data_IF_739798690246
#
_entry.id   IF_739798690246
#
_cell.length_a   1.000
_cell.length_b   1.000
_cell.length_c   1.000
_cell.angle_alpha   90.00
_cell.angle_beta   90.00
_cell.angle_gamma   90.00
#
_symmetry.space_group_name_H-M   'P 1'
#
loop_
_entity.id
_entity.type
_entity.pdbx_description
1 polymer ?
#
# COMPACT_ATOMS: atom_id res chain seq x y z
N UNK A 1 -24.87 15.59 11.33
CA UNK A 1 -24.60 14.40 11.45
C UNK A 1 -23.20 14.14 11.55
N UNK A 2 -22.31 14.17 11.88
CA UNK A 2 -21.10 14.36 11.20
C UNK A 2 -20.85 12.37 10.88
N UNK A 3 -20.91 12.19 9.93
CA UNK A 3 -20.67 10.86 10.05
C UNK A 3 -19.03 10.85 9.99
N UNK A 4 -18.55 10.47 10.82
CA UNK A 4 -17.16 9.69 11.41
C UNK A 4 -16.71 8.89 10.68
N UNK A 5 -16.27 9.16 9.16
CA UNK A 5 -16.18 7.78 8.51
C UNK A 5 -14.62 7.70 8.83
N UNK A 6 -14.16 6.46 9.19
CA UNK A 6 -13.24 6.04 9.49
C UNK A 6 -12.34 5.54 8.53
N UNK A 7 -11.06 5.88 8.27
CA UNK A 7 -10.64 6.09 7.05
C UNK A 7 -10.31 4.42 6.50
N UNK A 8 -10.20 3.52 7.32
CA UNK A 8 -10.30 2.26 7.30
C UNK A 8 -11.32 1.36 6.49
N UNK A 9 -12.95 1.98 6.98
CA UNK A 9 -13.96 0.88 5.87
C UNK A 9 -13.76 1.75 4.37
N UNK A 10 -13.93 0.45 4.19
CA UNK A 10 -13.74 0.29 2.68
C UNK A 10 -12.35 -0.52 2.24
N UNK A 11 -11.36 -0.46 3.53
CA UNK A 11 -9.98 -0.91 2.34
C UNK A 11 -10.22 -2.60 3.34
N UNK A 12 -9.21 -3.20 2.50
CA UNK A 12 -8.78 -4.79 2.22
C UNK A 12 -8.16 -4.95 3.58
N UNK A 13 -8.40 -6.07 4.16
CA UNK A 13 -7.67 -6.93 5.06
C UNK A 13 -7.53 -8.08 4.66
N UNK A 14 -6.53 -8.56 5.49
CA UNK A 14 -6.26 -10.14 5.71
C UNK A 14 -6.20 -10.56 7.47
N UNK A 15 -6.40 -11.19 7.38
CA UNK A 15 -6.46 -12.45 8.67
C UNK A 15 -5.54 -14.07 8.31
N UNK A 16 -4.39 -14.09 8.51
CA UNK A 16 -3.70 -15.03 7.77
C UNK A 16 -4.08 -15.67 6.33
N UNK A 17 -4.96 -16.15 5.90
CA UNK A 17 -4.88 -16.73 4.52
C UNK A 17 -6.51 -16.06 3.77
N UNK A 18 -7.20 -15.43 4.77
CA UNK A 18 -8.32 -14.90 4.59
C UNK A 18 -8.39 -13.17 4.58
N UNK A 19 -9.32 -13.31 3.55
CA UNK A 19 -9.10 -11.65 2.44
C UNK A 19 -10.90 -11.22 2.90
N UNK A 20 -10.87 -10.07 3.10
CA UNK A 20 -12.30 -9.46 3.15
C UNK A 20 -11.87 -7.47 3.17
N UNK A 21 -13.13 -7.10 3.32
CA UNK A 21 -13.08 -5.38 3.31
C UNK A 21 -13.89 -4.95 4.70
N UNK A 22 -13.24 -4.31 4.86
CA UNK A 22 -13.41 -3.63 6.31
C UNK A 22 -15.02 -2.54 6.48
N UNK A 23 -15.63 -2.98 6.60
CA UNK A 23 -17.60 -2.35 6.76
C UNK A 23 -17.60 -1.37 7.54
N UNK A 24 -17.32 -1.62 9.15
CA UNK A 24 -17.22 -1.25 10.39
C UNK A 24 -16.17 -0.66 10.70
N UNK A 25 -16.00 0.26 11.56
CA UNK A 25 -15.14 0.23 12.69
C UNK A 25 -15.78 1.09 13.70
N UNK A 26 -16.14 0.47 15.02
CA UNK A 26 -16.78 0.93 15.97
C UNK A 26 -16.41 -0.22 17.34
N UNK A 27 -17.33 0.47 18.79
CA UNK A 27 -17.72 -0.16 19.64
C UNK A 27 -18.37 -1.41 19.09
N UNK A 28 -18.71 -2.62 19.68
CA UNK A 28 -19.81 -3.49 19.75
C UNK A 28 -20.66 -3.88 20.84
N UNK A 29 -21.14 -3.56 21.77
CA UNK A 29 -21.72 -4.03 23.09
C UNK A 29 -22.14 -5.30 22.94
N UNK A 30 -21.90 -5.99 24.54
CA UNK A 30 -21.29 -5.94 25.68
C UNK A 30 -19.59 -5.96 25.18
N UNK A 31 -19.54 -6.26 24.14
CA UNK A 31 -17.80 -6.11 24.18
C UNK A 31 -16.78 -5.33 24.10
N UNK A 32 -15.69 -4.49 24.97
CA UNK A 32 -15.40 -3.38 25.12
C UNK A 32 -14.50 -3.43 24.10
N UNK A 33 -13.79 -2.50 23.94
CA UNK A 33 -12.52 -1.74 22.83
C UNK A 33 -13.42 -1.66 21.10
N UNK A 34 -12.39 -1.34 20.74
CA UNK A 34 -12.91 -1.15 19.31
C UNK A 34 -13.03 -2.17 18.41
N UNK A 35 -13.70 -2.21 17.39
CA UNK A 35 -13.89 -3.83 16.52
C UNK A 35 -14.18 -3.02 14.89
N UNK A 36 -13.49 -4.21 14.54
CA UNK A 36 -13.53 -4.21 12.72
C UNK A 36 -15.24 -5.11 12.39
N UNK A 37 -15.90 -4.43 11.43
CA UNK A 37 -16.73 -5.06 10.84
C UNK A 37 -16.60 -5.59 9.59
N UNK A 38 -16.12 -6.81 9.15
CA UNK A 38 -15.22 -7.22 8.22
C UNK A 38 -16.37 -8.23 7.59
N UNK A 39 -16.37 -7.97 5.81
CA UNK A 39 -16.91 -8.41 5.02
C UNK A 39 -15.96 -9.48 4.84
N UNK A 40 -15.61 -11.36 4.43
CA UNK A 40 -15.01 -11.34 3.71
C UNK A 40 -15.28 -11.83 2.70
N UNK A 41 -14.15 -12.61 1.58
CA UNK A 41 -14.18 -12.43 0.26
C UNK A 41 -15.11 -13.67 0.13
N UNK A 42 -14.71 -15.27 0.83
CA UNK A 42 -15.27 -16.12 1.43
C UNK A 42 -16.35 -15.99 1.87
N UNK A 43 -17.20 -16.61 1.93
CA UNK A 43 -18.85 -16.43 2.87
C UNK A 43 -18.76 -18.10 3.47
N UNK A 44 -18.01 -18.53 3.49
CA UNK A 44 -17.82 -19.79 4.49
C UNK A 44 -17.11 -19.32 5.83
N UNK A 45 -16.46 -18.11 5.57
CA UNK A 45 -15.15 -17.89 6.75
C UNK A 45 -16.19 -17.10 7.91
N UNK A 46 -16.96 -16.28 7.58
CA UNK A 46 -17.67 -15.40 8.34
C UNK A 46 -18.76 -16.39 9.27
N UNK A 47 -19.83 -15.13 9.88
CA UNK A 47 -20.84 -15.38 10.78
C UNK A 47 -22.48 -14.85 10.88
N UNK A 48 -22.05 -13.74 10.31
CA UNK A 48 -23.45 -13.15 10.24
C UNK A 48 -23.43 -12.22 9.45
N UNK A 49 -24.56 -11.51 9.38
CA UNK A 49 -24.94 -10.56 8.33
C UNK A 49 -24.15 -9.18 8.78
N UNK A 50 -23.42 -9.13 9.19
CA UNK A 50 -23.31 -7.57 9.93
C UNK A 50 -24.17 -6.78 11.16
N UNK A 51 -25.09 -7.55 11.67
CA UNK A 51 -25.67 -7.69 12.66
C UNK A 51 -24.78 -8.37 14.13
N UNK A 52 -25.48 -7.60 15.26
CA UNK A 52 -24.71 -8.49 16.59
C UNK A 52 -25.92 -8.11 17.79
N UNK A 53 -26.53 -8.71 18.09
CA UNK A 53 -27.61 -8.55 19.30
C UNK A 53 -28.77 -7.64 18.60
N UNK A 54 -29.04 -8.14 17.84
CA UNK A 54 -30.38 -7.43 17.19
C UNK A 54 -29.96 -6.15 16.50
N UNK A 55 -28.80 -5.46 16.87
CA UNK A 55 -27.95 -4.41 15.89
C UNK A 55 -27.61 -4.30 14.77
N UNK A 56 -27.63 -3.59 14.13
CA UNK A 56 -27.02 -3.80 12.72
C UNK A 56 -26.14 -2.83 12.68
N UNK A 57 -24.93 -3.39 12.01
CA UNK A 57 -23.52 -2.15 12.46
C UNK A 57 -22.97 -2.06 10.75
N UNK A 58 -23.30 -3.31 9.87
CA UNK A 58 -22.73 -2.93 8.56
C UNK A 58 -23.87 -3.84 7.54
N UNK A 59 -23.82 -3.87 6.46
CA UNK A 59 -24.63 -4.93 5.75
C UNK A 59 -23.28 -5.99 4.60
N UNK A 60 -23.46 -7.10 4.35
CA UNK A 60 -22.65 -7.79 3.69
C UNK A 60 -23.53 -8.33 2.18
N UNK A 61 -23.07 -9.18 1.43
CA UNK A 61 -23.85 -9.36 0.30
C UNK A 61 -24.12 -10.79 0.70
N UNK A 62 -23.66 -11.68 1.40
CA UNK A 62 -23.94 -12.86 1.72
C UNK A 62 -24.34 -12.84 3.81
N UNK A 63 -25.18 -13.82 3.82
CA UNK A 63 -25.69 -13.30 5.08
C UNK A 63 -24.71 -14.40 6.30
N UNK A 64 -24.12 -14.90 5.96
CA UNK A 64 -22.61 -15.44 6.65
C UNK A 64 -21.01 -14.93 6.32
N UNK A 65 -21.38 -13.63 5.64
CA UNK A 65 -19.65 -13.77 5.66
C UNK A 65 -19.19 -12.46 6.04
N UNK A 66 -20.12 -11.95 7.32
CA UNK A 66 -19.87 -10.88 7.98
C UNK A 66 -18.76 -11.50 9.49
N UNK A 67 -17.84 -11.07 9.63
CA UNK A 67 -17.32 -10.77 11.24
C UNK A 67 -17.03 -9.56 11.73
N UNK A 68 -16.82 -9.32 13.34
CA UNK A 68 -15.98 -8.51 13.84
C UNK A 68 -14.88 -8.98 14.17
N UNK A 69 -14.12 -8.32 13.89
CA UNK A 69 -12.58 -8.66 14.33
C UNK A 69 -11.88 -8.09 15.51
N UNK A 70 -10.98 -7.80 16.33
CA UNK A 70 -9.71 -7.24 16.79
C UNK A 70 -8.85 -6.59 15.66
N UNK A 71 -8.59 -5.02 16.34
CA UNK A 71 -7.37 -4.47 15.07
C UNK A 71 -6.64 -4.97 14.67
N UNK A 72 -5.68 -5.86 15.96
CA UNK A 72 -4.27 -6.28 16.27
C UNK A 72 -4.14 -7.65 15.00
N UNK A 73 -5.37 -8.18 14.91
CA UNK A 73 -5.52 -9.41 13.87
C UNK A 73 -5.71 -9.09 12.67
N UNK A 74 -6.03 -7.75 12.15
CA UNK A 74 -6.02 -7.35 11.23
C UNK A 74 -4.71 -6.91 10.34
N UNK A 75 -4.19 -7.85 9.23
CA UNK A 75 -3.19 -7.08 8.21
C UNK A 75 -3.80 -5.91 6.99
N UNK A 76 -3.19 -4.81 7.40
CA UNK A 76 -4.07 -3.80 5.86
C UNK A 76 -2.53 -3.81 4.82
N UNK A 77 -2.23 -4.88 5.08
CA UNK A 77 -0.58 -4.48 3.98
C UNK A 77 -0.08 -3.24 4.08
N UNK A 78 1.00 -3.35 2.97
CA UNK A 78 1.48 -2.02 2.45
C UNK A 78 0.77 -1.06 1.76
N UNK A 79 0.92 0.16 1.21
CA UNK A 79 0.52 0.77 0.89
C UNK A 79 1.50 0.58 -0.54
N UNK A 80 1.27 0.63 -1.76
CA UNK A 80 1.18 0.74 -3.27
C UNK A 80 2.54 1.83 -2.67
N UNK A 81 1.81 2.88 -2.44
CA UNK A 81 2.83 4.43 -2.12
C UNK A 81 4.25 3.91 -1.30
N UNK A 82 4.14 3.64 -0.03
CA UNK A 82 5.03 2.99 0.60
C UNK A 82 5.80 2.53 0.29
N UNK A 83 5.32 0.94 -0.44
CA UNK A 83 6.20 0.01 -1.08
C UNK A 83 7.00 0.51 -2.23
N UNK A 84 6.58 1.31 -3.12
CA UNK A 84 7.39 2.18 -3.79
C UNK A 84 8.48 2.96 -3.62
N UNK A 85 8.28 3.91 -2.29
CA UNK A 85 8.97 4.52 -1.40
C UNK A 85 10.40 4.12 -0.63
N UNK A 86 9.66 3.12 -0.23
CA UNK A 86 10.87 2.28 -0.03
C UNK A 86 11.82 1.12 -0.79
N UNK A 87 11.35 0.90 -2.35
CA UNK A 87 12.33 0.78 -3.43
C UNK A 87 12.78 1.50 -4.05
N UNK A 88 12.13 2.90 -4.13
CA UNK A 88 12.97 3.48 -5.27
C UNK A 88 12.99 5.20 -4.82
N UNK A 89 12.17 5.34 -3.62
CA UNK A 89 12.09 6.67 -2.49
C UNK A 89 13.86 6.85 -2.22
N UNK A 90 14.55 6.33 -2.25
CA UNK A 90 15.94 6.91 -1.74
C UNK A 90 16.62 8.10 -2.13
N UNK A 91 16.44 9.30 -2.04
CA UNK A 91 17.23 10.31 -2.08
C UNK A 91 18.92 9.92 -1.91
N UNK A 92 19.63 9.05 -1.91
CA UNK A 92 20.42 8.78 -0.81
C UNK A 92 21.90 7.61 -1.79
N UNK A 93 21.65 7.86 -2.63
CA UNK A 93 23.14 7.90 -3.67
C UNK A 93 23.53 9.46 -3.69
N UNK A 94 23.74 10.53 -3.40
CA UNK A 94 24.05 12.11 -3.79
C UNK A 94 25.76 11.35 -3.26
N UNK A 95 26.35 10.92 -3.59
CA UNK A 95 27.87 10.75 -3.65
C UNK A 95 28.11 12.36 -3.56
N UNK A 96 28.96 13.16 -2.44
CA UNK A 96 29.14 14.14 -2.48
C UNK A 96 30.38 14.11 -3.80
N UNK A 97 30.92 15.52 -4.69
CA UNK A 97 32.09 15.35 -5.21
C UNK A 97 33.02 15.01 -5.15
N UNK A 98 33.53 15.30 -3.94
CA UNK A 98 34.77 14.91 -3.25
C UNK A 98 34.73 13.33 -2.98
N UNK A 99 33.47 12.50 -2.48
CA UNK A 99 33.59 11.17 -2.25
C UNK A 99 33.30 10.57 -3.29
N UNK A 100 32.99 11.13 -4.71
CA UNK A 100 32.69 10.30 -6.18
C UNK A 100 34.81 10.42 -6.63
N UNK A 101 35.27 11.51 -6.12
CA UNK A 101 36.94 12.33 -6.68
C UNK A 101 37.45 11.03 -5.64
N UNK A 102 37.38 10.21 -4.92
CA UNK A 102 38.43 9.89 -3.78
C UNK A 102 38.05 7.89 -4.60
N UNK A 103 37.30 7.81 -4.39
CA UNK A 103 36.58 6.56 -5.34
C UNK A 103 37.20 6.69 -6.93
N UNK A 104 37.04 7.79 -7.55
CA UNK A 104 37.92 7.44 -9.15
C UNK A 104 39.71 7.35 -8.74
N UNK A 105 39.94 8.18 -7.65
CA UNK A 105 41.16 7.79 -7.66
C UNK A 105 41.45 6.26 -6.84
N UNK A 106 41.01 5.68 -6.18
CA UNK A 106 41.09 4.78 -5.60
C UNK A 106 40.92 3.35 -6.87
N UNK A 107 39.86 3.18 -7.60
CA UNK A 107 39.54 2.49 -9.12
C UNK A 107 40.37 2.52 -9.69
N UNK A 108 41.06 3.53 -10.36
CA UNK A 108 41.77 3.69 -11.28
C UNK A 108 41.07 3.32 -12.86
N UNK A 109 39.79 4.06 -12.35
CA UNK A 109 39.05 4.06 -14.12
C UNK A 109 38.33 5.36 -13.93
N UNK A 110 37.79 5.35 -15.74
CA UNK A 110 37.70 6.69 -16.19
C UNK A 110 35.79 7.34 -15.31
N UNK A 111 35.61 8.47 -14.83
CA UNK A 111 34.14 8.57 -14.22
C UNK A 111 33.65 8.75 -15.19
N UNK A 112 32.36 7.63 -15.56
CA UNK A 112 31.34 7.74 -16.68
C UNK A 112 30.66 8.92 -16.12
N UNK A 113 31.05 9.96 -17.14
CA UNK A 113 29.58 11.14 -16.67
C UNK A 113 28.06 10.16 -16.66
N UNK A 114 27.23 10.31 -16.06
CA UNK A 114 25.80 9.73 -15.88
C UNK A 114 24.82 10.18 -16.91
N UNK A 115 25.10 10.62 -18.46
CA UNK A 115 24.20 11.26 -18.94
C UNK A 115 23.08 10.28 -19.11
N UNK A 116 21.89 11.53 -18.82
CA UNK A 116 20.39 10.83 -18.47
C UNK A 116 19.97 10.07 -17.43
N UNK A 117 20.77 10.46 -16.66
CA UNK A 117 19.87 9.99 -15.04
C UNK A 117 19.74 11.40 -14.23
N UNK A 118 19.39 13.00 -14.97
CA UNK A 118 19.38 14.10 -14.95
C UNK A 118 17.95 14.40 -14.83
N UNK A 119 17.02 13.43 -15.83
CA UNK A 119 15.50 13.19 -16.29
C UNK A 119 15.35 12.06 -14.82
N UNK A 120 15.82 10.96 -14.35
CA UNK A 120 15.36 10.04 -13.43
C UNK A 120 15.34 11.09 -12.00
N UNK A 121 16.39 11.42 -12.08
CA UNK A 121 16.42 12.48 -10.53
C UNK A 121 15.14 13.44 -10.08
N UNK A 122 14.81 14.34 -11.46
CA UNK A 122 13.60 15.11 -11.35
C UNK A 122 12.20 13.65 -11.60
N UNK A 123 12.44 12.76 -12.28
CA UNK A 123 11.15 11.87 -12.11
C UNK A 123 11.09 11.21 -11.27
N UNK A 124 11.61 11.14 -9.74
CA UNK A 124 12.15 10.65 -8.43
C UNK A 124 11.77 11.92 -7.56
N UNK A 125 11.87 13.27 -7.63
CA UNK A 125 11.51 14.34 -7.18
C UNK A 125 10.33 14.25 -6.65
N UNK A 126 9.28 14.27 -8.13
CA UNK A 126 7.79 14.18 -7.85
C UNK A 126 7.05 13.37 -7.03
N UNK A 127 7.89 12.48 -6.36
CA UNK A 127 7.33 11.53 -5.95
C UNK A 127 6.22 11.48 -4.51
N UNK A 128 6.28 12.75 -4.41
CA UNK A 128 5.46 13.19 -3.34
C UNK A 128 3.70 13.28 -3.86
N UNK A 129 3.62 13.17 -5.04
CA UNK A 129 2.73 13.17 -6.17
C UNK A 129 1.93 12.31 -7.18
N UNK A 130 2.86 11.28 -6.69
CA UNK A 130 2.35 9.85 -7.42
C UNK A 130 0.13 10.15 -7.29
N UNK A 131 -0.34 10.28 -8.44
CA UNK A 131 -1.33 10.06 -8.83
C UNK A 131 -1.30 8.64 -9.91
N UNK A 132 -2.93 7.78 -10.26
CA UNK A 132 -2.92 6.68 -10.42
C UNK A 132 -2.21 7.03 -12.35
N UNK A 133 -2.37 8.25 -12.78
CA UNK A 133 -1.61 8.41 -13.99
C UNK A 133 -0.46 8.17 -14.15
N UNK A 134 0.75 8.52 -13.22
CA UNK A 134 2.37 7.82 -13.51
C UNK A 134 2.42 6.74 -13.21
N UNK A 135 1.61 5.92 -12.77
CA UNK A 135 1.70 4.40 -12.99
C UNK A 135 1.60 3.83 -13.98
N UNK A 136 0.54 4.18 -15.10
CA UNK A 136 0.37 3.91 -16.44
C UNK A 136 1.34 4.19 -17.49
N UNK A 137 2.32 4.93 -17.07
CA UNK A 137 3.45 5.49 -17.58
C UNK A 137 4.79 4.54 -17.31
N UNK A 138 4.72 4.56 -16.13
CA UNK A 138 5.97 3.53 -15.54
C UNK A 138 5.64 2.08 -15.97
N UNK A 139 4.53 1.56 -16.43
CA UNK A 139 4.55 0.15 -16.88
C UNK A 139 4.60 0.21 -18.41
N UNK A 140 4.13 0.96 -19.18
CA UNK A 140 4.74 1.68 -20.24
C UNK A 140 6.53 1.52 -20.54
N UNK A 141 6.95 2.66 -19.98
CA UNK A 141 8.37 2.28 -19.95
C UNK A 141 9.25 1.33 -19.18
N UNK A 142 8.79 0.78 -18.24
CA UNK A 142 9.74 -0.72 -18.36
C UNK A 142 9.68 -2.01 -19.50
N UNK A 143 8.12 -1.85 -19.99
CA UNK A 143 7.88 -2.81 -21.08
C UNK A 143 8.64 -2.05 -22.32
N UNK A 144 9.11 -1.03 -22.82
CA UNK A 144 10.93 -0.58 -23.78
C UNK A 144 11.57 -0.77 -23.57
N UNK A 145 12.00 -1.26 -22.20
CA UNK A 145 13.40 -1.41 -21.74
C UNK A 145 13.80 -3.01 -22.21
N UNK A 146 12.84 -3.68 -22.34
CA UNK A 146 12.98 -5.10 -22.69
C UNK A 146 13.32 -6.19 -23.90
N UNK A 147 12.33 -5.02 -24.80
CA UNK A 147 12.60 -5.14 -26.59
C UNK A 147 13.55 -4.35 -27.54
N UNK A 148 14.69 -4.37 -26.81
CA UNK A 148 15.62 -3.62 -27.28
C UNK A 148 16.69 -4.40 -27.12
N UNK A 149 16.92 -5.73 -27.22
CA UNK A 149 18.15 -6.58 -27.33
C UNK A 149 17.67 -7.78 -28.69
N UNK A 150 17.70 -7.26 -29.69
CA UNK A 150 18.25 -8.12 -30.87
C UNK A 150 19.63 -7.35 -31.73
#
# INVERSE_FOLDING_TARGET
MVVNHDERVGRRVAVGIWHGTVRYVGPVPPAQGLWLGVEWDDPSRGKHNGSHNGVQYFHTSHPTSGSFIRIEKADFGRSCVSAIQERYGSNELTLTVEELQELQRAMNAPLVEMVGFEEVKQLQSCFSSLDRQTISRLEKQLCNCFTSSK
#
